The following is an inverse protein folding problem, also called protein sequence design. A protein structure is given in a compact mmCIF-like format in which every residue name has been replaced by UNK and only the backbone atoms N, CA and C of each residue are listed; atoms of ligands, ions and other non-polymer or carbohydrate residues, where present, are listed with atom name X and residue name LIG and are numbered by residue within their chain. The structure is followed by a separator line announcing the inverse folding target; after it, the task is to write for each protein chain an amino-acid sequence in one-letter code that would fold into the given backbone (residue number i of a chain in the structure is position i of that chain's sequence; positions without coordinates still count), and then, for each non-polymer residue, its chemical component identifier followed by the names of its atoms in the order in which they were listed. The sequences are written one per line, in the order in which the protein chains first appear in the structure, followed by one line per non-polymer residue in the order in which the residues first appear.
data_IF_248421367375
#
_entry.id   IF_248421367375
#
_cell.length_a   1.000
_cell.length_b   1.000
_cell.length_c   1.000
_cell.angle_alpha   90.00
_cell.angle_beta   90.00
_cell.angle_gamma   90.00
#
_symmetry.space_group_name_H-M   'P 1'
#
loop_
_entity.id
_entity.type
_entity.pdbx_description
1 polymer ?
#
# COMPACT_ATOMS: atom_id res chain seq x y z
N UNK A 1 -53.55 -10.06 32.18
CA UNK A 1 -53.05 -10.98 32.07
C UNK A 1 -51.78 -10.27 31.81
N UNK A 2 -50.66 -10.24 32.02
CA UNK A 2 -49.78 -8.98 31.47
C UNK A 2 -48.56 -9.81 30.98
N UNK A 3 -48.35 -10.06 29.87
CA UNK A 3 -46.73 -10.94 29.35
C UNK A 3 -45.69 -9.98 29.30
N UNK A 4 -44.83 -10.30 30.08
CA UNK A 4 -43.61 -9.79 30.19
C UNK A 4 -42.67 -9.98 29.30
N UNK A 5 -41.99 -9.35 28.39
CA UNK A 5 -41.23 -10.19 27.70
C UNK A 5 -40.21 -9.27 28.00
N UNK A 6 -38.83 -10.61 28.17
CA UNK A 6 -37.39 -10.53 27.73
C UNK A 6 -36.64 -9.39 28.25
N UNK A 7 -36.09 -9.51 29.64
CA UNK A 7 -34.92 -8.62 29.56
C UNK A 7 -34.18 -9.89 30.07
N UNK A 8 -32.59 -10.02 29.24
CA UNK A 8 -31.76 -9.92 29.73
C UNK A 8 -30.50 -9.06 29.70
N UNK A 9 -30.96 -8.14 30.51
CA UNK A 9 -29.98 -7.25 30.48
C UNK A 9 -27.94 -7.40 30.95
N UNK A 10 -27.99 -8.61 30.26
CA UNK A 10 -26.67 -9.39 30.63
C UNK A 10 -25.64 -9.39 29.14
N UNK A 11 -25.55 -8.44 28.48
CA UNK A 11 -24.74 -8.37 27.35
C UNK A 11 -23.72 -7.54 27.08
N UNK A 12 -23.67 -5.88 27.79
CA UNK A 12 -23.10 -4.82 27.59
C UNK A 12 -21.67 -4.90 27.70
N UNK A 13 -21.11 -5.25 28.43
CA UNK A 13 -19.67 -5.71 29.23
C UNK A 13 -19.50 -7.55 29.15
N UNK A 14 -19.98 -8.00 28.02
CA UNK A 14 -19.28 -9.68 27.55
C UNK A 14 -19.29 -9.71 26.48
N UNK A 15 -19.31 -8.73 25.85
CA UNK A 15 -18.22 -8.64 23.90
C UNK A 15 -16.42 -8.55 24.90
N UNK A 16 -16.23 -9.37 25.49
CA UNK A 16 -15.04 -10.27 24.92
C UNK A 16 -14.55 -10.10 23.93
N UNK A 17 -13.29 -9.20 23.24
CA UNK A 17 -12.74 -9.46 22.29
C UNK A 17 -12.29 -11.18 21.84
N UNK A 18 -13.39 -11.63 21.32
CA UNK A 18 -13.41 -12.67 20.62
C UNK A 18 -12.32 -12.88 19.25
N UNK A 19 -10.88 -13.06 19.84
CA UNK A 19 -9.73 -12.70 19.46
C UNK A 19 -9.56 -13.85 19.11
N UNK A 20 -10.35 -14.26 17.39
CA UNK A 20 -10.19 -15.13 17.03
C UNK A 20 -8.73 -15.72 16.64
N UNK A 21 -8.71 -17.08 16.96
CA UNK A 21 -7.44 -17.58 17.27
C UNK A 21 -6.43 -16.95 16.12
N UNK A 22 -6.69 -16.78 14.62
CA UNK A 22 -6.59 -16.22 13.62
C UNK A 22 -5.97 -15.19 13.88
N UNK A 23 -6.82 -14.34 14.49
CA UNK A 23 -5.90 -12.38 14.34
C UNK A 23 -5.12 -12.43 15.59
N UNK A 24 -4.59 -13.29 16.40
CA UNK A 24 -3.38 -13.63 17.28
C UNK A 24 -2.20 -14.01 16.33
N UNK A 25 -2.58 -15.12 15.83
CA UNK A 25 -1.50 -15.56 14.92
C UNK A 25 -1.09 -15.22 13.71
N UNK A 26 -1.94 -14.13 13.32
CA UNK A 26 -1.72 -13.34 12.26
C UNK A 26 -0.50 -11.93 12.91
N UNK A 27 -1.02 -11.59 13.65
CA UNK A 27 -0.27 -10.48 14.52
C UNK A 27 0.69 -11.30 15.53
N UNK A 28 1.15 -12.43 15.21
CA UNK A 28 2.25 -12.96 15.57
C UNK A 28 3.42 -12.86 14.94
N UNK A 29 2.87 -13.65 13.55
CA UNK A 29 3.89 -13.90 12.00
C UNK A 29 3.95 -12.06 11.55
N UNK A 30 3.24 -10.91 12.36
CA UNK A 30 3.39 -10.00 11.57
C UNK A 30 4.87 -9.35 12.40
N UNK A 31 4.74 -9.67 14.03
CA UNK A 31 5.45 -9.23 14.69
C UNK A 31 6.88 -9.80 14.23
N UNK A 32 6.74 -11.56 14.41
CA UNK A 32 7.81 -12.34 13.98
C UNK A 32 8.80 -11.74 12.59
N UNK A 33 7.77 -11.60 11.50
CA UNK A 33 8.31 -10.69 10.29
C UNK A 33 9.20 -9.13 10.57
N UNK A 34 8.37 -8.46 11.20
CA UNK A 34 9.47 -7.31 11.26
C UNK A 34 10.82 -7.70 12.39
N UNK A 35 10.68 -8.47 13.28
CA UNK A 35 11.69 -8.78 13.78
C UNK A 35 12.80 -9.18 13.12
N UNK A 36 12.58 -9.99 11.93
CA UNK A 36 13.52 -10.75 11.02
C UNK A 36 14.15 -9.40 9.98
N UNK A 37 12.78 -8.46 9.53
CA UNK A 37 13.51 -7.88 8.55
C UNK A 37 14.74 -6.54 9.11
N UNK A 38 13.87 -6.33 10.26
CA UNK A 38 15.17 -5.63 11.18
C UNK A 38 16.29 -6.31 11.11
N UNK A 39 16.29 -7.42 11.45
CA UNK A 39 17.96 -7.77 12.02
C UNK A 39 18.80 -8.31 10.96
N UNK A 40 17.84 -8.66 9.30
CA UNK A 40 18.52 -8.28 8.27
C UNK A 40 18.72 -7.58 8.06
N UNK A 41 18.49 -5.98 7.88
CA UNK A 41 19.25 -4.55 7.79
C UNK A 41 20.28 -4.91 8.52
N UNK A 42 20.47 -5.11 10.04
CA UNK A 42 21.63 -4.75 10.74
C UNK A 42 22.22 -6.00 10.50
N UNK A 43 22.12 -7.09 9.62
CA UNK A 43 23.47 -8.03 9.35
C UNK A 43 23.68 -7.52 7.96
N UNK A 44 23.15 -7.14 7.15
CA UNK A 44 23.98 -6.11 6.21
C UNK A 44 24.52 -4.69 6.44
N UNK A 45 24.53 -4.22 7.30
CA UNK A 45 25.24 -3.21 7.81
C UNK A 45 26.01 -3.18 8.43
N UNK A 46 26.48 -4.38 9.17
CA UNK A 46 27.44 -4.77 10.00
C UNK A 46 28.24 -5.88 8.93
N UNK A 47 28.20 -6.50 7.70
CA UNK A 47 29.25 -6.83 6.98
C UNK A 47 29.46 -5.60 5.84
N UNK A 48 28.87 -4.44 5.65
CA UNK A 48 28.97 -3.24 5.18
C UNK A 48 30.62 -2.75 5.96
N UNK A 49 30.41 -2.33 7.37
CA UNK A 49 31.63 -1.99 8.32
C UNK A 49 32.65 -3.29 8.24
N UNK A 50 32.08 -4.27 8.15
CA UNK A 50 33.32 -5.43 8.19
C UNK A 50 34.09 -5.74 6.71
N UNK A 51 33.66 -4.38 5.84
CA UNK A 51 34.27 -4.46 4.77
C UNK A 51 34.18 -5.52 3.52
N UNK A 52 32.89 -6.27 3.60
CA UNK A 52 32.69 -7.91 3.49
C UNK A 52 31.11 -7.55 2.75
N UNK A 53 31.33 -6.05 2.05
CA UNK A 53 30.18 -5.63 1.00
C UNK A 53 30.66 -6.56 -0.39
N UNK A 54 29.40 -7.10 -0.25
CA UNK A 54 29.38 -8.06 -1.81
C UNK A 54 27.97 -7.25 -2.79
N UNK A 55 27.93 -7.88 -4.08
CA UNK A 55 26.89 -7.70 -4.83
C UNK A 55 25.18 -7.79 -4.21
N UNK A 56 25.46 -9.11 -3.54
CA UNK A 56 24.25 -9.58 -3.21
C UNK A 56 24.04 -9.16 -1.86
N UNK A 57 24.62 -8.63 -1.19
CA UNK A 57 24.70 -7.60 0.19
C UNK A 57 23.52 -6.21 -0.27
N UNK A 58 24.30 -5.51 -1.31
CA UNK A 58 23.74 -4.39 -1.88
C UNK A 58 22.37 -5.02 -2.45
N UNK A 59 21.95 -5.66 -3.40
CA UNK A 59 20.77 -6.51 -3.90
C UNK A 59 19.74 -6.43 -2.51
N UNK A 60 20.14 -7.68 -1.69
CA UNK A 60 19.11 -7.49 0.06
C UNK A 60 19.28 -6.25 0.77
N UNK A 61 19.73 -5.45 0.57
CA UNK A 61 19.81 -4.13 1.67
C UNK A 61 19.15 -2.79 0.99
N UNK A 62 19.55 -2.95 -0.41
CA UNK A 62 18.25 -2.38 -1.27
C UNK A 62 17.16 -2.68 -1.35
N UNK A 63 16.62 -4.22 -1.49
CA UNK A 63 14.89 -5.02 -1.92
C UNK A 63 14.68 -4.21 -0.09
N UNK A 64 15.09 -4.57 0.89
CA UNK A 64 14.43 -4.12 2.17
C UNK A 64 14.40 -2.85 2.64
N UNK A 65 14.94 -1.78 1.91
CA UNK A 65 14.73 -0.21 2.23
C UNK A 65 13.41 0.04 0.96
N UNK A 66 13.59 -0.95 -0.11
CA UNK A 66 12.39 -0.39 -1.02
C UNK A 66 11.14 -0.87 -0.56
N UNK A 67 10.85 -1.94 -0.16
CA UNK A 67 9.82 -2.58 0.64
C UNK A 67 9.34 -1.92 1.78
N UNK A 68 10.91 -1.47 2.89
CA UNK A 68 9.76 -0.65 4.03
C UNK A 68 9.50 0.53 3.47
N UNK A 69 10.35 1.62 2.17
CA UNK A 69 9.52 2.59 1.91
C UNK A 69 8.52 2.63 1.38
N UNK A 70 8.31 1.60 0.09
CA UNK A 70 7.12 0.79 -0.08
C UNK A 70 5.83 1.05 0.82
N UNK A 71 6.47 0.45 2.00
CA UNK A 71 5.27 0.69 3.36
C UNK A 71 4.87 1.67 3.77
N UNK A 72 5.98 2.56 3.81
CA UNK A 72 5.68 4.09 4.24
C UNK A 72 5.08 4.88 3.63
N UNK A 73 5.50 4.75 2.29
CA UNK A 73 4.71 5.88 0.77
C UNK A 73 2.93 4.99 0.71
N UNK A 74 2.77 3.59 0.82
CA UNK A 74 1.65 2.58 0.78
C UNK A 74 0.34 3.63 2.41
N UNK A 75 1.41 3.37 3.34
CA UNK A 75 0.42 4.27 4.79
C UNK A 75 0.59 6.06 4.49
N UNK A 76 1.15 6.28 3.57
CA UNK A 76 1.73 8.24 3.64
C UNK A 76 0.09 8.64 2.54
N UNK A 77 0.05 7.55 1.46
CA UNK A 77 -1.08 7.50 -0.13
C UNK A 77 -2.36 7.53 0.27
N UNK A 78 -2.39 6.42 1.45
CA UNK A 78 -3.76 5.81 1.77
C UNK A 78 -4.49 6.08 3.07
N UNK A 79 -3.34 6.42 3.56
CA UNK A 79 -4.26 6.78 5.29
C UNK A 79 -4.51 7.88 5.24
N UNK A 80 -5.97 8.05 5.55
CA UNK A 80 -7.29 9.30 5.65
C UNK A 80 -6.15 10.74 6.37
N UNK A 81 -5.21 10.67 7.00
CA UNK A 81 -4.81 11.74 8.38
C UNK A 81 -4.09 12.33 7.91
N UNK A 82 -3.82 12.68 6.70
CA UNK A 82 -2.78 13.60 5.91
C UNK A 82 -3.66 14.41 4.60
N UNK A 83 -4.78 14.24 3.74
CA UNK A 83 -4.58 15.05 2.81
C UNK A 83 -6.40 14.99 2.70
N UNK A 84 -6.78 16.19 2.57
CA UNK A 84 -8.22 16.30 1.96
C UNK A 84 -8.81 15.60 1.07
N UNK A 85 -9.62 14.90 1.14
CA UNK A 85 -9.80 13.36 -0.02
C UNK A 85 -9.88 14.01 -1.83
N UNK A 86 -8.36 13.91 -1.85
CA UNK A 86 -7.92 13.25 -3.36
C UNK A 86 -9.01 12.53 -4.20
N UNK A 87 -8.98 11.88 -4.96
CA UNK A 87 -9.83 11.69 -6.24
C UNK A 87 -9.26 10.08 -6.14
N UNK A 88 -9.58 8.92 -5.61
CA UNK A 88 -8.93 7.89 -6.07
C UNK A 88 -7.72 7.55 -7.07
N UNK A 89 -7.99 7.66 -8.14
CA UNK A 89 -7.14 7.32 -9.25
C UNK A 89 -5.94 8.50 -9.05
N UNK A 90 -6.05 9.54 -8.34
CA UNK A 90 -5.00 10.29 -8.15
C UNK A 90 -3.90 9.86 -6.97
N UNK A 91 -4.22 9.36 -5.84
CA UNK A 91 -3.65 8.60 -4.76
C UNK A 91 -2.96 7.34 -5.39
N UNK A 92 -3.75 6.50 -6.66
CA UNK A 92 -2.89 5.55 -7.10
C UNK A 92 -2.05 6.12 -7.80
N UNK A 93 -1.70 6.87 -8.70
CA UNK A 93 -0.58 7.46 -9.67
C UNK A 93 -0.03 8.30 -8.68
N UNK A 94 -0.22 9.40 -7.70
CA UNK A 94 0.70 9.61 -6.98
C UNK A 94 1.25 8.67 -6.10
N UNK A 95 1.26 7.51 -5.50
CA UNK A 95 1.72 6.49 -5.14
C UNK A 95 2.89 5.79 -6.07
N UNK A 96 2.38 5.18 -7.17
CA UNK A 96 2.87 5.13 -8.44
C UNK A 96 4.40 5.38 -8.23
N UNK A 97 4.26 7.18 -9.18
CA UNK A 97 4.76 7.98 -8.93
C UNK A 97 6.28 8.17 -8.17
N UNK A 98 5.53 8.64 -7.02
CA UNK A 98 6.28 8.13 -5.90
C UNK A 98 7.26 7.14 -5.32
N UNK A 99 6.83 5.60 -5.76
CA UNK A 99 7.21 4.45 -5.40
C UNK A 99 8.30 4.40 -6.24
N UNK A 100 8.02 4.65 -7.84
CA UNK A 100 8.99 4.38 -9.40
C UNK A 100 10.28 5.49 -8.76
N UNK A 101 9.99 6.63 -8.50
CA UNK A 101 11.44 7.17 -7.70
C UNK A 101 12.40 6.97 -6.49
N UNK A 102 11.39 6.21 -5.84
CA UNK A 102 12.13 4.69 -4.90
C UNK A 102 12.92 3.90 -5.13
N UNK A 103 11.96 3.33 -6.14
CA UNK A 103 12.52 2.12 -6.65
C UNK A 103 13.92 2.38 -7.81
N UNK A 104 13.97 3.36 -8.17
CA UNK A 104 15.05 3.76 -9.18
C UNK A 104 16.47 3.79 -8.48
N UNK A 105 15.95 4.88 -7.42
CA UNK A 105 16.87 5.52 -6.27
C UNK A 105 17.65 3.70 -5.89
N UNK A 106 16.80 2.54 -5.53
CA UNK A 106 17.10 1.36 -4.27
C UNK A 106 18.01 0.67 -5.67
N UNK A 107 17.59 1.15 -7.38
CA UNK A 107 18.14 -0.22 -7.82
C UNK A 107 19.87 0.58 -8.33
N UNK A 108 19.80 2.15 -8.01
CA UNK A 108 20.88 2.57 -8.17
C UNK A 108 22.11 2.43 -7.42
N UNK A 109 21.58 1.98 -6.03
CA UNK A 109 22.65 1.39 -4.87
C UNK A 109 22.61 -0.20 -4.49
N UNK A 110 21.47 -0.79 -5.03
CA UNK A 110 21.52 -2.34 -5.15
C UNK A 110 22.55 -2.78 -6.10
N UNK A 111 23.09 -1.54 -7.32
CA UNK A 111 23.77 -2.45 -8.49
C UNK A 111 22.73 -3.20 -9.24
N UNK A 112 21.24 -3.40 -9.39
CA UNK A 112 20.36 -4.27 -9.89
C UNK A 112 20.53 -4.40 -11.28
N UNK A 113 21.37 -3.14 -12.08
CA UNK A 113 21.61 -3.26 -13.30
C UNK A 113 22.81 -2.95 -13.71
N UNK A 114 23.60 -3.56 -14.80
CA UNK A 114 24.89 -2.54 -15.51
C UNK A 114 24.71 -1.06 -15.52
N UNK A 115 25.28 -0.78 -15.06
CA UNK A 115 25.76 0.85 -15.11
C UNK A 115 25.82 1.27 -16.54
N UNK A 116 27.02 0.11 -17.53
CA UNK A 116 26.95 0.16 -18.89
C UNK A 116 26.25 -0.01 -19.74
N UNK A 117 25.12 -0.49 -19.61
CA UNK A 117 24.13 -0.87 -19.98
C UNK A 117 22.47 -0.26 -20.25
N UNK A 118 22.36 0.88 -20.52
CA UNK A 118 21.76 1.79 -20.63
C UNK A 118 19.98 1.25 -21.33
N UNK A 119 20.55 0.21 -21.77
CA UNK A 119 18.89 -0.39 -22.64
C UNK A 119 18.06 -0.83 -21.44
N UNK A 120 18.83 -1.77 -20.32
CA UNK A 120 18.26 -2.39 -18.91
C UNK A 120 17.47 -1.39 -18.53
N UNK A 121 17.88 -0.25 -18.27
CA UNK A 121 17.38 1.03 -17.20
C UNK A 121 16.39 1.23 -18.06
N UNK A 122 16.32 1.48 -19.64
CA UNK A 122 14.84 2.35 -20.17
C UNK A 122 13.93 0.90 -20.37
N UNK A 123 14.66 0.05 -20.34
CA UNK A 123 13.58 -1.12 -20.01
C UNK A 123 12.45 -1.33 -19.06
N UNK A 124 13.44 -1.60 -18.25
CA UNK A 124 12.80 -1.16 -16.71
C UNK A 124 11.45 0.01 -16.72
N UNK A 125 11.97 1.26 -16.91
CA UNK A 125 11.84 2.38 -17.12
C UNK A 125 10.18 2.51 -17.58
N UNK A 126 10.14 1.88 -18.71
CA UNK A 126 9.39 2.01 -20.09
C UNK A 126 8.52 0.27 -19.04
N UNK A 127 8.53 -0.49 -18.89
CA UNK A 127 7.69 -1.32 -18.50
C UNK A 127 6.70 -0.59 -17.21
N UNK A 128 7.56 -0.28 -16.25
CA UNK A 128 6.79 0.29 -15.14
C UNK A 128 6.03 1.84 -15.44
N UNK A 129 6.25 2.51 -15.82
CA UNK A 129 5.21 3.55 -16.78
C UNK A 129 4.41 2.57 -16.93
N UNK A 130 4.52 1.62 -18.00
CA UNK A 130 3.41 1.17 -19.05
C UNK A 130 2.61 0.18 -17.86
N UNK A 131 3.01 -0.63 -17.13
CA UNK A 131 1.77 -0.67 -15.48
C UNK A 131 1.40 0.11 -15.00
N UNK A 132 1.71 1.31 -14.95
CA UNK A 132 1.30 2.41 -14.03
C UNK A 132 -0.22 2.83 -14.99
N UNK A 133 0.75 3.43 -16.58
CA UNK A 133 -0.61 3.62 -16.83
C UNK A 133 -1.59 2.99 -17.38
N UNK A 134 -1.56 1.66 -17.34
CA UNK A 134 -2.62 0.57 -17.77
C UNK A 134 -3.45 0.86 -16.41
N UNK A 135 -3.09 0.83 -15.35
CA UNK A 135 -3.56 0.92 -13.75
C UNK A 135 -4.05 1.95 -13.70
N UNK A 136 -3.38 2.99 -13.85
CA UNK A 136 -3.83 4.50 -13.56
C UNK A 136 -5.41 4.73 -14.88
N UNK A 137 -5.25 4.28 -16.54
CA UNK A 137 -6.14 3.84 -17.26
C UNK A 137 -6.99 3.55 -16.51
N UNK A 138 -7.21 2.16 -16.57
CA UNK A 138 -8.01 1.22 -15.76
C UNK A 138 -9.43 1.84 -14.63
N UNK A 139 -8.10 2.60 -13.88
CA UNK A 139 -8.97 3.32 -12.57
C UNK A 139 -9.96 4.44 -13.27
N UNK A 140 -8.85 5.67 -14.10
CA UNK A 140 -9.42 6.76 -14.61
C UNK A 140 -10.70 6.39 -15.13
N UNK A 141 -10.96 5.17 -16.35
CA UNK A 141 -12.05 5.11 -16.69
C UNK A 141 -13.26 4.19 -15.84
N UNK A 142 -12.72 3.67 -15.31
CA UNK A 142 -14.00 3.60 -13.66
C UNK A 142 -14.24 4.75 -13.24
N UNK A 143 -13.97 5.47 -12.43
CA UNK A 143 -14.15 6.90 -12.49
C UNK A 143 -15.01 7.52 -12.72
N UNK A 144 -14.69 7.62 -14.68
CA UNK A 144 -15.74 8.21 -15.20
C UNK A 144 -16.87 7.67 -15.56
N UNK A 145 -16.99 6.58 -15.21
CA UNK A 145 -18.29 6.02 -15.56
C UNK A 145 -19.47 6.10 -14.53
N UNK A 146 -18.57 5.83 -12.86
CA UNK A 146 -19.56 6.24 -12.13
C UNK A 146 -19.67 7.58 -11.64
N UNK A 147 -18.41 8.46 -12.16
CA UNK A 147 -19.10 10.28 -12.02
C UNK A 147 -20.30 10.64 -13.21
N UNK A 148 -20.43 9.52 -14.25
CA UNK A 148 -21.61 10.05 -14.56
C UNK A 148 -23.23 9.23 -14.38
N UNK A 149 -23.03 8.24 -13.77
CA UNK A 149 -23.77 7.33 -13.08
C UNK A 149 -24.31 8.14 -11.84
N UNK A 150 -23.49 8.88 -11.18
CA UNK A 150 -23.73 9.86 -9.69
C UNK A 150 -24.71 10.82 -10.20
N UNK A 151 -24.01 11.47 -11.49
CA UNK A 151 -25.08 12.92 -12.07
C UNK A 151 -26.04 12.59 -12.56
N UNK A 152 -26.91 11.21 -12.96
CA UNK A 152 -27.87 10.89 -14.05
C UNK A 152 -28.77 10.90 -12.65
N UNK A 153 -28.50 10.11 -11.23
CA UNK A 153 -28.86 9.85 -9.90
C UNK A 153 -29.27 11.22 -9.88
N UNK A 154 -28.35 12.49 -9.46
CA UNK A 154 -28.82 13.50 -8.86
C UNK A 154 -30.28 14.28 -9.84
N UNK A 155 -29.56 13.73 -11.29
CA UNK A 155 -30.90 14.43 -12.03
C UNK A 155 -32.05 14.19 -11.76
N UNK A 156 -32.35 12.63 -11.70
CA UNK A 156 -33.36 12.07 -11.65
C UNK A 156 -33.99 12.75 -10.21
N UNK A 157 -33.23 12.60 -8.65
CA UNK A 157 -33.97 13.10 -7.59
C UNK A 157 -33.82 14.52 -7.67
N UNK A 158 -33.40 15.44 -8.30
CA UNK A 158 -33.89 16.91 -8.93
C UNK A 158 -35.01 16.92 -9.29
N UNK A 159 -35.70 16.46 -10.66
CA UNK A 159 -36.66 15.80 -10.89
C UNK A 159 -37.81 14.88 -10.44
N UNK A 160 -37.42 14.65 -9.21
CA UNK A 160 -38.67 14.16 -8.40
C UNK A 160 -38.82 14.69 -7.56
N UNK A 161 -38.26 15.60 -6.72
CA UNK A 161 -38.18 17.09 -5.63
C UNK A 161 -38.71 18.15 -6.25
N UNK A 162 -38.71 18.25 -7.50
CA UNK A 162 -39.26 19.48 -8.29
C UNK A 162 -40.87 19.26 -9.01
N UNK A 163 -41.34 18.35 -8.40
CA UNK A 163 -43.26 18.45 -8.13
C UNK A 163 -43.68 18.36 -6.43
#
# INVERSE_FOLDING_TARGET
MKTEKDTPSTSIFGEAYEHKPVTIFVRGIFSGSLFAVVWLLLACAICAVAGMWNQGIAICFSLIIASLLGGLLQQFWFSYALFVKPSYPMRIAGFGLSYFVVLAFCASIGAWFPTKNLGAWISFIVAYLLILAIITAGFTITFRRQGASYSERLAAYRKQQGK
#
